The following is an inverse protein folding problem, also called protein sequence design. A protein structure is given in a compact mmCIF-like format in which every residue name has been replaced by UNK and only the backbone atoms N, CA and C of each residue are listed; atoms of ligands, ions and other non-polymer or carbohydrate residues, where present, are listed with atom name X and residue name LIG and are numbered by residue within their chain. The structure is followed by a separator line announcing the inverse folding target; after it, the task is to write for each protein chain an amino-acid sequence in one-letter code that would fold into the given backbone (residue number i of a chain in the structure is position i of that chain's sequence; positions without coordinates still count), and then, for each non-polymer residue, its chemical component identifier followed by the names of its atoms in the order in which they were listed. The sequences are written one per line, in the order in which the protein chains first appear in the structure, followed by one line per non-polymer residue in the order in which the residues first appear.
data_IF_498364605188
#
_entry.id   IF_498364605188
#
_cell.length_a   1.000
_cell.length_b   1.000
_cell.length_c   1.000
_cell.angle_alpha   90.00
_cell.angle_beta   90.00
_cell.angle_gamma   90.00
#
_symmetry.space_group_name_H-M   'P 1'
#
loop_
_entity.id
_entity.type
_entity.pdbx_description
1 polymer ?
#
# COMPACT_ATOMS: atom_id res chain seq x y z
N UNK A 1 5.65 19.90 -7.70
CA UNK A 1 4.04 20.26 -7.09
C UNK A 1 4.03 18.67 -6.44
N UNK A 2 3.50 18.64 -4.93
CA UNK A 2 3.32 17.64 -4.18
C UNK A 2 1.88 17.85 -4.10
N UNK A 3 1.59 16.32 -4.58
CA UNK A 3 0.70 15.82 -4.78
C UNK A 3 -0.37 15.73 -3.28
N UNK A 4 -1.31 16.91 -3.43
CA UNK A 4 -2.52 16.80 -2.07
C UNK A 4 -3.15 15.68 -2.25
N UNK A 5 -3.10 15.05 -3.08
CA UNK A 5 -4.68 13.79 -3.27
C UNK A 5 -3.49 12.23 -2.75
N UNK A 6 -4.18 12.34 -1.34
CA UNK A 6 -3.26 10.87 -0.43
C UNK A 6 -3.69 9.85 -1.49
N UNK A 7 -4.62 9.59 -1.75
CA UNK A 7 -5.41 8.61 -3.18
C UNK A 7 -4.62 8.32 -3.97
N UNK A 8 -3.97 9.34 -4.48
CA UNK A 8 -3.17 9.24 -5.62
C UNK A 8 -1.56 8.66 -5.55
N UNK A 9 -1.04 9.58 -4.20
CA UNK A 9 0.46 8.88 -3.54
C UNK A 9 -0.14 7.40 -3.10
N UNK A 10 -1.07 7.35 -2.52
CA UNK A 10 -1.15 5.39 -2.46
C UNK A 10 -1.09 4.12 -3.25
N UNK A 11 -1.35 4.70 -4.65
CA UNK A 11 -1.64 4.41 -5.51
C UNK A 11 -0.10 4.10 -6.14
N UNK A 12 0.39 5.37 -6.31
CA UNK A 12 2.20 5.37 -6.96
C UNK A 12 2.96 4.77 -5.94
N UNK A 13 2.96 4.60 -4.56
CA UNK A 13 3.70 4.31 -3.45
C UNK A 13 3.43 2.13 -3.76
N UNK A 14 2.38 2.04 -3.86
CA UNK A 14 1.77 0.45 -3.94
C UNK A 14 2.40 0.32 -5.45
N UNK A 15 2.34 1.11 -6.53
CA UNK A 15 2.37 0.57 -7.79
C UNK A 15 1.16 0.36 -8.40
N UNK A 16 -0.16 0.46 -8.33
CA UNK A 16 -1.06 0.19 -8.77
C UNK A 16 -2.40 0.73 -9.33
N UNK A 17 -3.43 0.80 -9.42
CA UNK A 17 -4.11 1.62 -10.50
C UNK A 17 -5.41 1.87 -9.41
N UNK A 18 -6.09 3.10 -9.14
CA UNK A 18 -7.45 3.63 -8.41
C UNK A 18 -8.48 1.80 -8.72
N UNK A 19 -9.06 1.55 -9.62
CA UNK A 19 -9.24 -0.19 -9.73
C UNK A 19 -9.22 -1.22 -8.84
N UNK A 20 -7.21 -1.11 -9.20
CA UNK A 20 -6.59 -2.35 -8.12
C UNK A 20 -6.88 -1.99 -6.59
N UNK A 21 -6.87 -0.60 -6.15
CA UNK A 21 -7.34 0.24 -5.04
C UNK A 21 -8.54 -0.36 -4.20
N UNK A 22 -9.45 0.00 -5.38
CA UNK A 22 -10.95 -0.54 -4.55
C UNK A 22 -10.67 -1.70 -4.46
N UNK A 23 -10.48 -3.27 -5.64
CA UNK A 23 -11.13 -3.86 -5.28
C UNK A 23 -9.94 -4.58 -3.61
N UNK A 24 -8.62 -3.94 -3.57
CA UNK A 24 -7.85 -4.66 -2.04
C UNK A 24 -9.16 -3.84 -1.15
N UNK A 25 -9.80 -2.68 -1.42
CA UNK A 25 -10.31 -2.12 -0.11
C UNK A 25 -11.94 -2.84 0.03
N UNK A 26 -11.92 -3.80 -1.20
CA UNK A 26 -13.27 -4.35 -1.11
C UNK A 26 -14.60 -3.28 -1.73
N UNK A 27 -14.10 -2.12 -2.38
CA UNK A 27 -15.24 -0.86 -2.41
C UNK A 27 -15.59 -0.58 -3.84
N UNK A 28 -16.77 -0.29 -4.07
CA UNK A 28 -16.82 0.21 -5.62
C UNK A 28 -15.77 1.52 -6.29
N UNK A 29 -15.08 0.88 -7.26
CA UNK A 29 -14.45 2.17 -7.94
C UNK A 29 -15.31 3.47 -7.66
N UNK A 30 -15.85 3.64 -8.09
CA UNK A 30 -16.42 5.42 -7.88
C UNK A 30 -16.26 5.81 -6.56
N UNK A 31 -16.52 4.84 -5.37
CA UNK A 31 -15.83 5.52 -4.07
C UNK A 31 -14.14 6.24 -4.04
N UNK A 32 -13.47 5.68 -4.84
CA UNK A 32 -12.33 5.75 -4.58
C UNK A 32 -12.24 6.92 -5.54
N UNK A 33 -12.47 7.45 -7.23
CA UNK A 33 -12.83 7.97 -8.19
C UNK A 33 -13.45 9.94 -6.92
N UNK A 34 -13.81 9.55 -6.38
CA UNK A 34 -15.14 10.42 -5.44
C UNK A 34 -13.94 11.06 -4.32
N UNK A 35 -13.14 10.13 -3.57
CA UNK A 35 -12.03 10.43 -3.10
C UNK A 35 -10.83 11.09 -4.25
N UNK A 36 -10.66 11.03 -4.97
CA UNK A 36 -9.85 11.94 -5.86
C UNK A 36 -10.54 12.83 -6.42
N UNK A 37 -11.50 12.68 -6.84
CA UNK A 37 -12.00 14.48 -6.63
C UNK A 37 -12.61 15.06 -5.42
N UNK A 38 -12.40 14.85 -4.45
CA UNK A 38 -12.51 15.34 -3.31
C UNK A 38 -11.55 15.24 -2.06
N UNK A 39 -10.48 15.16 -2.59
CA UNK A 39 -9.09 15.10 -1.73
C UNK A 39 -8.57 15.90 -0.43
N UNK A 40 -9.10 17.18 -0.97
CA UNK A 40 -9.43 17.91 0.22
C UNK A 40 -10.08 17.94 1.78
N UNK A 41 -11.46 17.07 1.65
CA UNK A 41 -11.89 16.85 2.30
C UNK A 41 -12.83 15.20 2.10
N UNK A 42 -11.95 14.37 2.76
CA UNK A 42 -11.50 13.30 2.60
C UNK A 42 -12.06 12.89 4.23
N UNK A 43 -13.26 11.89 4.50
CA UNK A 43 -13.82 11.17 5.67
C UNK A 43 -12.04 10.67 6.55
N UNK A 44 -12.19 11.35 7.39
CA UNK A 44 -11.43 10.68 8.48
C UNK A 44 -10.91 9.20 8.41
N UNK A 45 -12.03 8.40 8.48
CA UNK A 45 -11.60 7.22 8.52
C UNK A 45 -11.27 6.39 7.08
N UNK A 46 -11.22 7.31 5.97
CA UNK A 46 -10.78 7.32 4.73
C UNK A 46 -9.30 7.02 4.84
N UNK A 47 -8.62 8.26 5.07
CA UNK A 47 -7.35 8.73 5.11
C UNK A 47 -6.86 7.87 5.91
N UNK A 48 -7.06 7.23 7.26
CA UNK A 48 -6.50 6.08 8.41
C UNK A 48 -6.70 4.88 7.41
N UNK A 49 -7.78 4.28 6.76
CA UNK A 49 -7.54 3.32 5.58
C UNK A 49 -6.52 3.02 4.79
N UNK A 50 -6.18 4.22 3.98
CA UNK A 50 -5.30 4.27 3.24
C UNK A 50 -4.02 4.06 3.73
N UNK A 51 -3.56 4.99 5.11
CA UNK A 51 -2.38 5.21 5.96
C UNK A 51 -2.17 3.62 6.43
N UNK A 52 -3.16 2.75 6.39
CA UNK A 52 -3.27 1.51 6.71
C UNK A 52 -2.79 0.29 6.22
N UNK A 53 -3.35 0.66 4.71
CA UNK A 53 -2.89 -0.24 3.37
C UNK A 53 -1.22 0.01 3.37
N UNK A 54 -0.74 1.62 3.51
CA UNK A 54 0.65 1.62 3.37
C UNK A 54 1.26 1.11 3.98
N UNK A 55 1.10 1.10 5.39
CA UNK A 55 1.82 0.56 6.68
C UNK A 55 2.22 -1.20 6.22
N UNK A 56 0.77 -1.52 6.08
CA UNK A 56 0.71 -2.89 5.62
C UNK A 56 1.85 -3.79 4.69
N UNK A 57 1.28 -3.05 3.52
CA UNK A 57 2.23 -3.54 2.64
C UNK A 57 3.82 -2.84 3.05
N UNK A 58 4.67 -2.33 3.87
CA UNK A 58 5.55 -1.52 4.22
C UNK A 58 6.34 -2.94 4.87
N UNK A 59 5.57 -3.52 5.92
CA UNK A 59 5.31 -4.25 7.17
C UNK A 59 5.59 -5.83 6.44
N UNK A 60 4.43 -6.22 4.94
CA UNK A 60 4.65 -7.06 4.52
C UNK A 60 6.35 -7.47 3.51
N UNK A 61 6.10 -6.36 2.84
CA UNK A 61 7.96 -6.07 2.08
C UNK A 61 9.08 -6.02 2.73
N UNK A 62 9.34 -5.92 4.74
CA UNK A 62 9.99 -6.49 5.63
C UNK A 62 9.84 -7.72 5.77
N UNK A 63 8.70 -8.43 6.40
CA UNK A 63 8.58 -9.98 6.61
C UNK A 63 9.37 -10.61 5.20
N UNK A 64 9.05 -9.92 4.50
CA UNK A 64 9.70 -10.68 2.72
C UNK A 64 11.38 -10.79 2.90
N UNK A 65 11.94 -9.58 2.97
CA UNK A 65 13.33 -9.62 3.49
C UNK A 65 13.96 -10.12 4.31
N UNK A 66 12.92 -10.44 5.46
CA UNK A 66 13.74 -11.40 6.74
C UNK A 66 13.60 -12.64 6.19
N UNK A 67 12.42 -13.07 5.73
CA UNK A 67 12.25 -14.58 5.24
C UNK A 67 13.97 -14.71 4.01
N UNK A 68 13.85 -13.95 3.25
CA UNK A 68 15.15 -14.29 2.24
C UNK A 68 16.65 -14.28 3.13
N UNK A 69 16.66 -13.25 3.78
CA UNK A 69 17.87 -13.29 5.41
C UNK A 69 17.85 -14.42 5.41
N UNK A 70 17.00 -15.12 6.17
CA UNK A 70 16.52 -16.35 7.03
C UNK A 70 17.25 -17.26 5.89
N UNK A 71 17.07 -17.66 4.66
CA UNK A 71 17.10 -18.91 3.57
C UNK A 71 18.62 -18.84 2.71
N UNK A 72 18.74 -17.11 3.13
CA UNK A 72 20.57 -16.92 2.96
C UNK A 72 21.18 -17.51 3.60
N UNK A 73 21.11 -17.46 4.35
CA UNK A 73 21.66 -17.68 6.54
C UNK A 73 21.46 -19.56 6.47
N UNK A 74 20.84 -19.70 6.07
CA UNK A 74 20.25 -21.45 6.19
C UNK A 74 21.13 -22.13 5.12
N UNK A 75 21.37 -21.66 3.01
CA UNK A 75 22.02 -22.17 2.40
C UNK A 75 23.63 -21.81 2.80
N UNK A 76 23.79 -20.52 3.37
CA UNK A 76 25.54 -20.55 4.03
C UNK A 76 26.01 -21.37 5.06
N UNK A 77 25.31 -22.42 5.90
CA UNK A 77 24.84 -23.12 6.84
C UNK A 77 25.13 -24.27 6.28
N UNK A 78 24.48 -24.91 5.60
CA UNK A 78 24.20 -25.77 4.25
C UNK A 78 26.31 -26.18 3.73
N UNK A 79 26.60 -25.16 3.97
CA UNK A 79 27.87 -25.35 2.55
C UNK A 79 29.06 -25.57 3.44
N UNK A 80 28.75 -25.62 4.92
CA UNK A 80 29.74 -25.55 6.01
C UNK A 80 29.78 -27.14 6.30
#
# INVERSE_FOLDING_TARGET
MAEKNIVKRVCAELGITQKELAQRLGIHITAVQKWVANADNLPEHTIKTLDLLLENHELKNKVEKINTLLQIISELQKER
#
